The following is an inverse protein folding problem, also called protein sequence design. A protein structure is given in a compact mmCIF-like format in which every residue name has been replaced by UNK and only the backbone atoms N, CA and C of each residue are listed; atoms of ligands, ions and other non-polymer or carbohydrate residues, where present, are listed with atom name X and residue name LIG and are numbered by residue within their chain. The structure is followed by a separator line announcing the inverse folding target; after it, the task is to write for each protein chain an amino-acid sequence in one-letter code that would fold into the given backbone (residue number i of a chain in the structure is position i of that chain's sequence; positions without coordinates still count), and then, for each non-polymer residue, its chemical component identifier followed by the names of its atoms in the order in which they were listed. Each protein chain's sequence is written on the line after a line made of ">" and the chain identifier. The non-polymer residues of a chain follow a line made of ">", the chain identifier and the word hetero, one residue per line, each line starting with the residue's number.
data_IF_789657452066
#
_entry.id   IF_789657452066
#
_cell.length_a   1.000
_cell.length_b   1.000
_cell.length_c   1.000
_cell.angle_alpha   90.00
_cell.angle_beta   90.00
_cell.angle_gamma   90.00
#
_symmetry.space_group_name_H-M   'P 1'
#
loop_
_entity.id
_entity.type
_entity.pdbx_description
1 polymer ?
#
# COMPACT_ATOMS: atom_id res chain seq x y z
N UNK A 1 -11.14 -6.48 12.48
CA UNK A 1 -11.45 -7.57 12.31
C UNK A 1 -11.56 -8.35 13.47
N UNK A 2 -10.69 -8.70 14.03
CA UNK A 2 -10.57 -8.99 15.47
C UNK A 2 -10.87 -8.82 16.25
N UNK A 3 -10.97 -7.26 16.70
CA UNK A 3 -12.00 -6.78 17.67
C UNK A 3 -13.28 -7.10 17.80
N UNK A 4 -14.05 -7.43 16.68
CA UNK A 4 -15.43 -8.11 16.08
C UNK A 4 -16.03 -9.06 16.26
N UNK A 5 -15.36 -10.34 15.85
CA UNK A 5 -15.20 -10.90 15.42
C UNK A 5 -15.17 -12.46 16.99
N UNK A 6 -14.32 -11.78 18.51
CA UNK A 6 -14.27 -13.50 19.01
C UNK A 6 -14.23 -12.10 20.32
N UNK A 7 -14.80 -12.88 21.33
CA UNK A 7 -14.34 -12.31 22.68
C UNK A 7 -12.95 -12.60 22.84
N UNK A 8 -12.12 -11.07 23.52
CA UNK A 8 -11.25 -10.78 23.84
C UNK A 8 -10.92 -12.06 25.16
N UNK A 9 -10.14 -12.66 25.40
CA UNK A 9 -9.69 -13.57 26.62
C UNK A 9 -9.20 -12.61 27.50
N UNK A 10 -8.13 -11.77 26.82
CA UNK A 10 -6.81 -10.72 26.99
C UNK A 10 -6.90 -9.48 26.53
N UNK A 11 -6.50 -8.32 26.98
CA UNK A 11 -6.11 -7.27 26.68
C UNK A 11 -5.82 -6.96 25.08
N UNK A 12 -6.26 -6.56 23.95
CA UNK A 12 -5.76 -7.20 22.30
C UNK A 12 -4.53 -6.28 22.46
N UNK A 13 -3.69 -6.60 22.04
CA UNK A 13 -2.44 -5.80 22.25
C UNK A 13 -1.67 -5.92 20.24
N UNK A 14 -1.74 -4.78 19.40
CA UNK A 14 -0.94 -4.81 18.36
C UNK A 14 0.35 -5.05 18.37
N UNK A 15 0.51 -6.17 18.08
CA UNK A 15 1.65 -6.60 17.25
C UNK A 15 2.47 -6.51 15.92
N UNK A 16 2.93 -6.08 15.56
CA UNK A 16 3.91 -5.75 13.94
C UNK A 16 2.97 -7.49 13.34
N UNK A 17 3.47 -8.16 13.41
CA UNK A 17 2.55 -9.59 12.86
C UNK A 17 1.20 -9.46 12.64
N UNK A 18 0.41 -8.53 13.15
CA UNK A 18 -1.26 -8.01 13.19
C UNK A 18 -1.73 -7.25 12.25
N UNK A 19 0.15 -6.44 12.40
CA UNK A 19 -0.65 -5.33 10.96
C UNK A 19 -0.38 -5.54 9.73
N UNK A 20 -1.27 -5.50 8.89
CA UNK A 20 -1.02 -6.07 7.58
C UNK A 20 -0.81 -4.68 6.84
N UNK A 21 -0.10 -5.26 5.32
CA UNK A 21 0.25 -3.91 4.81
C UNK A 21 0.93 -2.78 5.92
N UNK A 22 1.86 -2.89 6.82
CA UNK A 22 2.52 -2.20 7.73
C UNK A 22 3.05 -1.00 6.65
N UNK A 23 3.86 -1.29 5.50
CA UNK A 23 4.81 -0.34 4.53
C UNK A 23 4.18 0.32 4.22
N UNK A 24 2.79 0.73 4.00
CA UNK A 24 1.24 1.88 4.01
C UNK A 24 0.78 2.56 5.23
N UNK A 25 1.10 2.04 6.36
CA UNK A 25 0.61 2.48 7.61
C UNK A 25 1.92 3.23 8.92
N UNK A 26 2.81 3.94 8.12
CA UNK A 26 3.69 4.17 8.92
C UNK A 26 3.13 5.79 9.23
N UNK A 27 3.72 6.32 10.70
CA UNK A 27 3.30 7.15 11.27
C UNK A 27 3.54 9.03 10.61
N UNK A 28 5.17 8.66 9.81
CA UNK A 28 5.20 9.50 8.79
C UNK A 28 3.91 10.11 7.69
N UNK A 29 3.57 9.02 7.57
CA UNK A 29 2.52 9.04 6.42
C UNK A 29 1.15 9.19 6.50
N UNK A 30 0.57 9.56 7.85
CA UNK A 30 -0.34 9.42 8.26
C UNK A 30 -1.03 10.83 8.26
N UNK A 31 -0.59 11.58 8.35
CA UNK A 31 -1.41 13.41 7.71
C UNK A 31 -1.95 12.88 5.88
N UNK A 32 -1.20 12.12 5.26
CA UNK A 32 -1.16 11.69 3.79
C UNK A 32 -2.49 11.03 3.84
N UNK A 33 -2.58 9.70 4.64
CA UNK A 33 -3.57 9.07 4.53
C UNK A 33 -4.84 9.69 5.16
N UNK A 34 -4.65 10.30 6.20
CA UNK A 34 -5.90 10.69 7.08
C UNK A 34 -6.61 12.29 7.46
N UNK A 35 -5.59 12.96 6.62
CA UNK A 35 -6.23 13.96 6.29
C UNK A 35 -7.11 14.51 5.38
N UNK A 36 -7.22 13.72 4.44
CA UNK A 36 -8.56 14.29 3.10
C UNK A 36 -9.58 13.37 3.85
N UNK A 37 -9.50 12.62 4.31
CA UNK A 37 -10.71 11.53 4.98
C UNK A 37 -11.30 12.57 6.04
N UNK A 38 -10.42 12.91 7.09
CA UNK A 38 -11.04 14.11 7.84
C UNK A 38 -11.23 15.08 7.45
N UNK A 39 -11.29 16.04 6.28
CA UNK A 39 -11.55 17.08 5.74
C UNK A 39 -13.18 16.37 5.39
N UNK A 40 -13.32 15.60 4.61
CA UNK A 40 -14.58 14.90 3.83
C UNK A 40 -15.79 14.58 5.39
N UNK A 41 -15.16 14.21 6.35
CA UNK A 41 -16.09 13.68 7.04
C UNK A 41 -16.53 15.23 8.56
N UNK A 42 -15.30 16.14 7.74
CA UNK A 42 -16.05 17.49 8.84
C UNK A 42 -15.10 17.55 10.20
N UNK A 43 -14.51 16.72 10.85
CA UNK A 43 -13.44 17.13 11.81
C UNK A 43 -12.66 17.47 11.62
N UNK A 44 -11.47 17.81 10.52
CA UNK A 44 -10.75 19.02 10.38
C UNK A 44 -11.48 20.23 10.50
N UNK A 45 -10.87 21.20 11.74
CA UNK A 45 -10.69 22.64 11.69
C UNK A 45 -10.13 22.99 10.16
N UNK A 46 -10.44 24.36 10.29
CA UNK A 46 -10.69 25.45 9.05
C UNK A 46 -9.03 25.20 8.71
N UNK A 47 -8.35 25.52 10.06
CA UNK A 47 -6.68 25.92 9.71
C UNK A 47 -5.64 24.76 9.38
N UNK A 48 -6.31 23.94 9.98
CA UNK A 48 -5.69 22.25 9.65
C UNK A 48 -6.07 22.23 8.15
N UNK A 49 -7.42 21.99 8.29
CA UNK A 49 -7.57 21.78 6.22
C UNK A 49 -6.55 22.97 4.99
N UNK A 50 -6.67 23.99 5.95
CA UNK A 50 -5.94 24.92 4.82
C UNK A 50 -3.90 24.82 4.51
N UNK A 51 -3.87 24.30 6.14
CA UNK A 51 -2.20 23.74 5.66
C UNK A 51 -2.26 22.65 5.42
N UNK A 52 -3.17 21.64 5.16
CA UNK A 52 -2.77 20.22 4.59
C UNK A 52 -2.70 20.86 3.12
N UNK A 53 -4.36 21.28 2.31
CA UNK A 53 -4.24 21.72 0.97
C UNK A 53 -2.79 22.05 0.30
N UNK A 54 -2.74 23.46 1.28
CA UNK A 54 -1.04 23.81 0.73
C UNK A 54 -0.21 23.02 0.75
N UNK A 55 0.21 22.40 1.80
CA UNK A 55 1.44 21.16 2.07
C UNK A 55 0.92 20.18 0.96
N UNK A 56 -0.05 19.55 0.42
CA UNK A 56 -0.43 18.81 -0.68
C UNK A 56 -0.32 19.08 -1.88
N UNK A 57 -0.80 20.56 -2.13
CA UNK A 57 -0.55 21.10 -3.51
C UNK A 57 1.02 21.09 -3.67
N UNK A 58 1.69 21.77 -2.96
CA UNK A 58 3.19 22.05 -3.05
C UNK A 58 4.02 20.67 -2.90
N UNK A 59 3.48 19.60 -2.71
CA UNK A 59 4.50 18.47 -2.44
C UNK A 59 4.11 17.73 -3.68
N UNK A 60 2.71 17.37 -4.33
CA UNK A 60 2.13 17.15 -5.65
C UNK A 60 3.31 17.87 -6.70
N UNK A 61 3.72 19.30 -6.64
CA UNK A 61 4.05 19.83 -7.48
C UNK A 61 5.55 19.79 -7.51
N UNK A 62 6.35 19.43 -6.94
CA UNK A 62 7.48 18.79 -6.21
C UNK A 62 7.75 17.73 -6.72
N UNK A 63 6.91 16.47 -6.53
CA UNK A 63 7.10 15.01 -6.63
C UNK A 63 6.90 15.29 -8.34
N UNK A 64 6.10 15.90 -8.92
CA UNK A 64 5.63 16.19 -10.35
C UNK A 64 6.83 16.40 -11.29
N UNK A 65 7.73 16.96 -10.14
CA UNK A 65 9.09 18.25 -11.03
C UNK A 65 10.14 16.47 -11.20
N UNK A 66 10.38 16.07 -9.88
CA UNK A 66 11.00 15.18 -10.08
C UNK A 66 10.81 13.98 -10.34
N UNK A 67 9.67 13.54 -11.13
CA UNK A 67 9.54 12.50 -12.25
C UNK A 67 9.77 12.90 -13.46
N UNK A 68 9.72 14.07 -13.77
CA UNK A 68 9.68 14.60 -15.13
C UNK A 68 10.99 14.59 -15.37
N UNK A 69 12.23 14.98 -14.29
CA UNK A 69 13.23 15.03 -14.31
C UNK A 69 14.16 13.58 -14.26
N UNK A 70 15.14 13.20 -15.70
CA UNK A 70 15.34 11.50 -15.67
C UNK A 70 16.95 11.95 -15.97
N UNK A 71 18.25 11.25 -15.96
CA UNK A 71 19.10 10.93 -16.63
C UNK A 71 19.79 9.86 -16.39
N UNK A 72 20.79 9.51 -17.25
CA UNK A 72 21.45 8.31 -17.46
C UNK A 72 22.26 7.97 -16.36
N UNK A 73 22.61 6.79 -15.55
CA UNK A 73 23.48 6.16 -15.22
C UNK A 73 24.88 6.96 -14.51
N UNK A 74 25.25 7.19 -15.88
CA UNK A 74 26.90 7.78 -15.91
C UNK A 74 26.69 9.92 -15.53
N UNK A 75 25.72 10.16 -16.17
CA UNK A 75 24.91 11.47 -15.83
C UNK A 75 25.54 11.31 -13.90
N UNK A 76 24.51 10.90 -13.32
CA UNK A 76 24.31 10.68 -12.04
C UNK A 76 25.47 10.96 -11.53
N UNK A 77 26.15 9.50 -12.17
CA UNK A 77 27.85 9.32 -11.66
C UNK A 77 28.88 10.63 -11.05
N UNK A 78 28.60 11.72 -12.18
CA UNK A 78 29.22 13.12 -12.35
C UNK A 78 28.95 13.68 -11.14
N UNK A 79 27.45 13.62 -10.55
CA UNK A 79 27.53 14.59 -9.48
C UNK A 79 27.99 13.58 -8.00
N UNK A 80 28.35 12.02 -7.98
CA UNK A 80 29.19 11.54 -6.80
C UNK A 80 27.39 10.84 -6.39
N UNK A 81 26.68 10.38 -6.98
CA UNK A 81 25.23 9.71 -7.09
C UNK A 81 25.84 8.30 -7.64
N UNK A 82 25.95 6.95 -7.00
CA UNK A 82 26.49 5.75 -7.11
C UNK A 82 25.21 4.93 -7.63
N UNK A 83 24.72 4.37 -8.80
CA UNK A 83 23.97 3.13 -8.98
C UNK A 83 24.20 2.83 -10.27
N UNK A 84 23.07 1.33 -10.42
CA UNK A 84 23.29 0.32 -11.57
C UNK A 84 23.55 0.95 -13.14
N UNK A 85 25.01 1.14 -13.48
CA UNK A 85 25.12 1.24 -14.47
C UNK A 85 24.88 0.39 -15.79
N UNK A 86 23.71 0.15 -15.94
CA UNK A 86 22.62 -0.67 -16.64
C UNK A 86 21.97 0.03 -17.90
N UNK A 87 22.89 1.37 -18.50
CA UNK A 87 22.11 2.19 -19.21
C UNK A 87 20.54 2.74 -19.32
N UNK A 88 19.61 2.36 -18.33
CA UNK A 88 18.43 3.00 -18.08
C UNK A 88 18.53 4.43 -17.41
N UNK A 89 17.85 5.14 -17.70
CA UNK A 89 17.10 5.96 -17.46
C UNK A 89 16.45 6.30 -16.03
N UNK A 90 16.85 6.86 -15.31
CA UNK A 90 15.72 7.08 -13.49
C UNK A 90 15.44 8.31 -13.68
N UNK A 91 14.19 8.44 -13.14
CA UNK A 91 13.96 9.97 -12.47
C UNK A 91 14.97 10.22 -11.62
N UNK A 92 14.53 11.50 -11.02
CA UNK A 92 14.96 12.24 -10.36
C UNK A 92 14.24 11.71 -8.78
N UNK A 93 13.03 11.47 -8.90
CA UNK A 93 12.40 10.90 -7.81
C UNK A 93 12.70 9.45 -7.45
N UNK A 94 12.91 8.41 -8.49
CA UNK A 94 13.37 7.29 -8.07
C UNK A 94 15.02 7.44 -7.48
N UNK A 95 15.49 7.86 -7.83
CA UNK A 95 16.85 8.13 -7.50
C UNK A 95 17.06 8.68 -6.01
N UNK A 96 16.55 9.45 -5.84
CA UNK A 96 16.44 10.26 -4.29
C UNK A 96 15.81 9.15 -3.38
N UNK A 97 15.35 8.19 -3.45
CA UNK A 97 14.68 7.12 -2.54
C UNK A 97 16.13 5.97 -2.27
N UNK A 98 17.01 6.30 -3.15
CA UNK A 98 18.00 5.21 -2.61
C UNK A 98 19.03 6.54 -1.26
N UNK A 99 19.44 5.25 -0.37
CA UNK A 99 19.56 5.43 0.85
C UNK A 99 20.61 6.80 1.20
N UNK A 100 21.59 6.69 0.01
CA UNK A 100 23.03 7.59 0.46
C UNK A 100 22.75 8.53 -0.44
N UNK A 101 21.82 8.75 -1.16
CA UNK A 101 21.55 9.96 -1.86
C UNK A 101 20.56 10.92 -1.18
N UNK A 102 21.34 12.92 -1.51
CA UNK A 102 21.25 13.58 -0.70
C UNK A 102 20.31 14.38 -1.62
N UNK A 103 19.11 15.19 -0.92
CA UNK A 103 18.45 16.30 -2.37
C UNK A 103 19.62 16.85 -2.75
N UNK A 104 21.22 17.82 -1.91
CA UNK A 104 22.11 18.38 -2.85
C UNK A 104 22.46 18.00 -3.86
N UNK A 105 22.69 16.51 -3.73
CA UNK A 105 22.79 15.98 -5.04
C UNK A 105 22.42 15.76 -6.37
N UNK A 106 20.59 16.04 -5.86
CA UNK A 106 19.73 15.85 -6.75
C UNK A 106 19.85 16.93 -7.41
N UNK A 107 19.87 18.12 -6.04
CA UNK A 107 19.93 19.80 -6.47
C UNK A 107 21.00 20.06 -7.89
N UNK A 108 22.34 19.60 -7.75
CA UNK A 108 23.36 19.66 -8.45
C UNK A 108 23.02 19.59 -9.61
N UNK A 109 22.47 18.06 -9.99
CA UNK A 109 21.83 17.18 -10.70
C UNK A 109 21.37 18.10 -11.75
N UNK A 110 20.28 18.33 -11.15
CA UNK A 110 19.25 19.32 -11.63
C UNK A 110 18.96 20.81 -11.07
N UNK A 111 19.81 21.73 -11.74
CA UNK A 111 19.59 22.85 -10.85
C UNK A 111 18.58 23.61 -11.18
N UNK A 112 17.35 23.18 -12.15
CA UNK A 112 16.49 23.86 -12.27
C UNK A 112 15.30 23.41 -10.40
N UNK A 113 15.70 22.84 -9.97
CA UNK A 113 15.48 22.38 -8.36
C UNK A 113 15.77 23.19 -7.28
N UNK A 114 16.99 23.55 -7.54
CA UNK A 114 17.24 24.86 -6.75
C UNK A 114 16.30 26.05 -6.20
N UNK A 115 15.46 26.44 -7.24
CA UNK A 115 15.06 27.62 -7.12
C UNK A 115 13.42 27.26 -5.98
N UNK A 116 13.38 26.17 -5.70
CA UNK A 116 12.16 25.92 -5.11
C UNK A 116 12.81 25.80 -2.85
N UNK A 117 12.17 26.69 -2.58
CA UNK A 117 12.10 26.84 -0.99
C UNK A 117 11.56 25.34 -0.42
N UNK A 118 11.61 24.40 -0.12
CA UNK A 118 11.09 23.21 0.74
C UNK A 118 11.66 23.18 1.71
N UNK A 119 10.93 23.31 3.16
CA UNK A 119 11.17 22.64 4.01
C UNK A 119 12.00 21.36 4.23
N UNK A 120 12.83 21.56 5.04
CA UNK A 120 13.36 19.93 5.64
C UNK A 120 12.84 18.99 5.96
N UNK A 121 11.68 19.01 6.50
CA UNK A 121 10.70 18.17 6.76
C UNK A 121 9.98 18.00 5.91
N UNK A 122 9.12 18.61 4.79
CA UNK A 122 8.82 18.22 3.05
C UNK A 122 10.07 17.29 2.45
N UNK A 123 11.48 17.58 2.77
CA UNK A 123 12.40 17.09 2.09
C UNK A 123 12.53 15.40 2.26
N UNK A 124 12.10 15.27 3.96
CA UNK A 124 12.59 14.45 4.63
C UNK A 124 11.63 13.34 3.87
N UNK A 125 10.45 13.98 4.20
CA UNK A 125 9.01 12.65 3.62
C UNK A 125 9.04 12.99 2.30
N UNK A 126 9.53 13.29 0.96
CA UNK A 126 9.64 13.12 0.12
C UNK A 126 10.39 11.90 -0.36
N UNK A 127 11.63 12.14 0.61
CA UNK A 127 12.54 11.00 0.35
C UNK A 127 11.90 9.67 1.12
N UNK A 128 11.26 10.48 2.29
CA UNK A 128 11.06 8.37 2.80
C UNK A 128 10.07 8.24 1.52
N UNK A 129 9.14 8.66 1.48
CA UNK A 129 7.78 7.75 -0.06
C UNK A 129 8.73 8.09 -1.13
N UNK A 130 9.39 8.33 -1.75
CA UNK A 130 10.62 7.50 -2.99
C UNK A 130 11.41 6.26 -2.45
N UNK A 131 11.87 6.06 -0.84
CA UNK A 131 12.27 4.97 -0.66
C UNK A 131 11.47 3.71 -0.97
N UNK A 132 10.21 4.22 -0.06
CA UNK A 132 8.97 3.09 0.10
C UNK A 132 8.64 2.98 -1.36
N UNK A 133 8.02 3.77 -1.98
CA UNK A 133 7.78 3.95 -3.28
C UNK A 133 7.47 2.30 -3.82
N UNK A 134 8.90 1.79 -4.24
CA UNK A 134 9.47 0.30 -5.13
C UNK A 134 8.51 -1.08 -4.28
N UNK A 135 8.59 -0.63 -2.79
CA UNK A 135 7.48 -1.85 -1.79
C UNK A 135 6.43 -1.22 -1.78
N UNK A 136 6.04 -0.22 -1.43
CA UNK A 136 4.38 0.24 -1.21
C UNK A 136 3.63 -0.06 -2.91
N UNK A 137 4.19 -0.44 -3.83
CA UNK A 137 3.62 -0.39 -5.60
C UNK A 137 3.36 -1.53 -5.08
N UNK A 138 4.56 -2.44 -4.85
CA UNK A 138 4.28 -4.15 -4.96
C UNK A 138 3.22 -4.60 -3.76
N UNK A 139 3.37 -4.35 -2.89
CA UNK A 139 2.01 -4.33 -2.23
C UNK A 139 0.53 -3.66 -2.52
N UNK A 140 0.76 -2.62 -2.72
CA UNK A 140 -0.40 -2.33 -3.39
C UNK A 140 -0.95 -3.11 -4.88
N UNK A 141 -0.32 -3.37 -5.23
CA UNK A 141 -1.10 -4.10 -6.30
C UNK A 141 -1.40 -5.75 -5.79
N UNK A 142 -0.74 -6.37 -4.72
CA UNK A 142 -0.91 -7.49 -3.76
C UNK A 142 -2.10 -7.03 -3.23
N UNK A 143 -2.59 -6.04 -2.93
CA UNK A 143 -3.84 -5.42 -2.15
C UNK A 143 -5.37 -5.72 -2.70
N UNK A 144 -4.38 -4.80 -3.93
CA UNK A 144 -5.59 -5.23 -5.47
C UNK A 144 -6.17 -6.56 -5.95
N UNK A 145 -5.36 -7.34 -5.86
CA UNK A 145 -5.53 -8.50 -6.27
C UNK A 145 -6.31 -9.80 -5.12
N UNK A 146 -5.67 -9.36 -3.85
CA UNK A 146 -6.40 -9.82 -2.55
C UNK A 146 -8.33 -8.77 -2.77
N UNK A 147 -8.36 -7.92 -2.90
CA UNK A 147 -9.75 -7.24 -2.76
C UNK A 147 -10.46 -8.15 -4.45
N UNK A 148 -9.79 -8.15 -5.17
CA UNK A 148 -10.93 -8.71 -6.22
C UNK A 148 -11.29 -9.95 -5.93
N UNK A 149 -10.12 -11.01 -5.22
CA UNK A 149 -10.55 -12.20 -4.67
C UNK A 149 -11.59 -11.92 -3.79
N UNK A 150 -11.30 -11.41 -2.61
CA UNK A 150 -12.51 -11.16 -1.61
C UNK A 150 -13.83 -10.90 -2.12
N UNK A 151 -13.93 -10.11 -3.13
CA UNK A 151 -15.17 -9.95 -4.11
C UNK A 151 -15.79 -10.54 -4.71
N UNK A 152 -15.05 -11.73 -5.07
CA UNK A 152 -15.94 -12.82 -5.89
C UNK A 152 -16.42 -13.43 -4.72
N UNK A 153 -17.91 -13.17 -5.00
CA UNK A 153 -19.45 -13.72 -5.13
C UNK A 153 -19.46 -15.33 -5.79
N UNK A 154 -19.79 -16.18 -4.23
CA UNK A 154 -20.50 -17.29 -4.72
C UNK A 154 -21.67 -17.11 -5.02
N UNK A 155 -21.85 -18.01 -5.99
CA UNK A 155 -22.83 -18.09 -6.64
C UNK A 155 -24.02 -19.00 -5.52
N UNK A 156 -25.36 -18.43 -5.08
CA UNK A 156 -26.11 -19.16 -4.45
C UNK A 156 -26.65 -20.64 -4.49
N UNK A 157 -26.66 -20.80 -5.84
CA UNK A 157 -26.60 -22.38 -6.41
C UNK A 157 -25.18 -23.49 -6.68
N UNK A 158 -24.47 -23.01 -5.67
CA UNK A 158 -23.20 -23.53 -5.87
C UNK A 158 -23.64 -25.09 -4.80
N UNK A 159 -23.32 -26.12 -5.28
CA UNK A 159 -23.07 -27.36 -4.59
C UNK A 159 -21.80 -27.57 -4.19
N UNK A 160 -21.47 -27.01 -2.49
CA UNK A 160 -20.29 -27.53 -1.90
C UNK A 160 -20.10 -29.52 -1.58
N UNK A 161 -21.33 -29.60 -1.95
CA UNK A 161 -21.00 -31.77 -2.10
C UNK A 161 -19.94 -32.01 -3.23
N UNK A 162 -20.21 -31.37 -4.43
CA UNK A 162 -19.80 -31.33 -5.72
C UNK A 162 -18.55 -30.99 -5.89
N UNK A 163 -17.73 -30.19 -4.88
CA UNK A 163 -16.55 -29.69 -4.88
C UNK A 163 -15.29 -30.62 -4.47
N UNK A 164 -14.94 -31.07 -5.57
CA UNK A 164 -13.54 -31.79 -5.35
C UNK A 164 -12.49 -31.74 -4.61
N UNK A 165 -12.19 -32.29 -3.73
CA UNK A 165 -11.04 -31.88 -3.21
C UNK A 165 -10.89 -31.32 -1.31
N UNK A 166 -12.08 -31.20 -1.28
CA UNK A 166 -12.99 -29.99 -0.06
C UNK A 166 -13.22 -31.59 0.88
N UNK A 167 -12.31 -31.31 2.42
CA UNK A 167 -13.07 -32.33 3.05
C UNK A 167 -14.62 -32.44 3.40
N UNK A 168 -15.07 -33.75 4.15
CA UNK A 168 -16.41 -33.79 4.67
C UNK A 168 -16.78 -32.51 5.42
N UNK A 169 -16.04 -32.09 6.55
CA UNK A 169 -16.23 -31.40 7.15
C UNK A 169 -16.62 -29.82 7.00
N UNK A 170 -15.49 -29.75 5.87
CA UNK A 170 -15.88 -28.34 4.91
C UNK A 170 -17.10 -27.95 4.31
N UNK A 171 -17.36 -29.33 3.72
CA UNK A 171 -18.30 -29.26 2.43
C UNK A 171 -19.58 -29.48 3.67
N UNK A 172 -19.76 -29.48 4.83
CA UNK A 172 -20.96 -29.16 5.78
C UNK A 172 -20.85 -28.27 6.52
N UNK A 173 -19.70 -27.45 6.71
CA UNK A 173 -19.61 -26.13 7.15
C UNK A 173 -19.76 -25.03 5.97
N UNK A 174 -19.43 -24.87 5.37
CA UNK A 174 -20.15 -24.18 3.65
C UNK A 174 -21.64 -24.78 3.29
N UNK A 175 -22.03 -25.28 3.63
CA UNK A 175 -23.64 -25.86 3.26
C UNK A 175 -24.40 -25.08 4.40
N UNK A 176 -23.66 -25.33 5.10
CA UNK A 176 -24.63 -24.44 6.89
C UNK A 176 -24.50 -23.38 6.71
N UNK A 177 -23.58 -22.87 6.36
CA UNK A 177 -23.16 -21.01 6.78
C UNK A 177 -23.34 -20.10 5.39
N UNK A 178 -23.46 -20.78 4.22
CA UNK A 178 -23.89 -20.27 3.23
C UNK A 178 -22.81 -18.98 2.58
N UNK A 179 -21.40 -18.91 2.75
CA UNK A 179 -21.10 -17.22 3.26
C UNK A 179 -21.18 -16.87 1.68
N UNK A 180 -21.17 -15.96 1.28
CA UNK A 180 -21.63 -14.71 -0.17
C UNK A 180 -20.56 -14.64 -1.10
N UNK A 181 -19.40 -14.76 -0.51
CA UNK A 181 -18.02 -14.55 -0.91
C UNK A 181 -17.01 -15.34 -0.47
N UNK A 182 -15.82 -15.21 -0.94
CA UNK A 182 -14.33 -16.37 -0.76
C UNK A 182 -14.00 -15.97 0.67
N UNK A 183 -13.97 -14.12 0.94
CA UNK A 183 -13.53 -13.82 2.86
C UNK A 183 -14.48 -14.35 3.32
N UNK A 184 -15.36 -14.07 3.42
CA UNK A 184 -16.25 -14.99 3.65
C UNK A 184 -16.24 -16.48 4.58
N UNK A 185 -15.90 -17.02 3.76
CA UNK A 185 -15.99 -18.59 3.65
C UNK A 185 -14.44 -18.82 4.02
N UNK A 186 -13.52 -17.82 3.90
CA UNK A 186 -12.13 -17.62 4.70
C UNK A 186 -11.72 -18.11 5.99
N UNK A 187 -13.10 -17.49 6.74
CA UNK A 187 -13.51 -16.94 8.20
C UNK A 187 -13.95 -18.01 8.86
N UNK A 188 -14.82 -18.90 8.03
CA UNK A 188 -15.34 -20.56 8.90
C UNK A 188 -14.45 -21.04 9.61
N UNK A 189 -14.99 -21.68 11.07
CA UNK A 189 -13.78 -22.22 11.69
C UNK A 189 -14.06 -23.17 10.88
N UNK A 190 -12.07 -24.25 10.82
CA UNK A 190 -11.74 -24.88 10.20
C UNK A 190 -11.65 -24.98 8.52
N UNK A 191 -12.31 -23.99 8.46
CA UNK A 191 -11.24 -23.41 6.51
C UNK A 191 -9.86 -23.46 6.65
N UNK A 192 -9.13 -24.02 5.72
CA UNK A 192 -7.54 -23.81 5.54
C UNK A 192 -7.36 -23.41 4.18
N UNK A 193 -6.19 -22.44 4.07
CA UNK A 193 -6.07 -21.74 3.13
C UNK A 193 -5.83 -23.02 1.81
N UNK A 194 -5.39 -24.43 1.52
CA UNK A 194 -5.99 -25.33 0.65
C UNK A 194 -7.40 -25.06 0.03
N UNK A 195 -8.38 -25.20 0.72
CA UNK A 195 -9.53 -25.69 0.81
C UNK A 195 -10.05 -24.28 0.30
N UNK A 196 -9.95 -22.53 0.52
CA UNK A 196 -9.97 -21.66 0.25
C UNK A 196 -10.01 -21.63 -1.27
N UNK A 197 -8.62 -22.22 -1.45
CA UNK A 197 -8.04 -22.29 -3.31
C UNK A 197 -8.49 -23.47 -3.75
N UNK A 198 -9.02 -24.56 -3.34
CA UNK A 198 -10.10 -25.43 -4.07
C UNK A 198 -11.32 -24.48 -4.42
N UNK A 199 -12.00 -24.07 -3.34
CA UNK A 199 -13.35 -23.61 -3.53
C UNK A 199 -13.31 -21.87 -4.39
N UNK A 200 -11.97 -21.35 -4.68
CA UNK A 200 -11.99 -20.34 -5.95
C UNK A 200 -11.70 -20.77 -6.89
N UNK A 201 -11.07 -21.97 -7.44
CA UNK A 201 -11.79 -22.72 -8.73
C UNK A 201 -13.22 -22.55 -9.33
N UNK A 202 -13.38 -23.21 -8.22
CA UNK A 202 -14.93 -23.13 -8.43
C UNK A 202 -15.81 -22.04 -8.94
N UNK A 203 -15.40 -20.94 -8.08
CA UNK A 203 -16.38 -19.92 -7.90
C UNK A 203 -16.29 -18.46 -9.43
N UNK A 204 -14.59 -18.84 -9.94
CA UNK A 204 -14.36 -18.43 -11.02
C UNK A 204 -14.27 -19.50 -12.49
N UNK A 205 -15.18 -20.51 -12.32
CA UNK A 205 -15.93 -21.20 -13.36
C UNK A 205 -16.89 -20.64 -13.59
#
# INVERSE_FOLDING_TARGET
>A
SDLTRGGLIEPYRMFTSRAEYRLLLRSDNADERLSDIAIKIGTAEKERKEKWLNKKKLMKNICEQLYRLNASPQHYAKFGIKINQDGKKRTAFEVLGYKEVTWDQIRRTFPNLRRQKISDRMEKQIKINSFYKRYSERQQNEIEELKKERLLEIHKNINFNECDGLSNEIKEILSKNKPNNIEEAKQLPGMTPAAASILLRYVKK
#
